data_IF_013207934630
#
_entry.id   IF_013207934630
#
_cell.length_a   1.000
_cell.length_b   1.000
_cell.length_c   1.000
_cell.angle_alpha   90.00
_cell.angle_beta   90.00
_cell.angle_gamma   90.00
#
_symmetry.space_group_name_H-M   'P 1'
#
loop_
_entity.id
_entity.type
_entity.pdbx_description
1 polymer ?
#
# COMPACT_ATOMS: atom_id res chain seq x y z
N UNK A 1 -31.38 -4.22 -26.33
CA UNK A 1 -31.32 -2.97 -26.17
C UNK A 1 -31.92 -1.89 -24.72
N UNK A 2 -30.69 -2.08 -23.83
CA UNK A 2 -30.76 -1.54 -22.53
C UNK A 2 -29.50 -1.15 -22.16
N UNK A 3 -29.08 0.16 -22.21
CA UNK A 3 -27.75 0.84 -22.54
C UNK A 3 -27.32 0.44 -20.80
N UNK A 4 -26.03 0.76 -20.72
CA UNK A 4 -25.22 0.05 -19.32
C UNK A 4 -24.86 1.43 -19.36
N UNK A 5 -24.78 1.94 -18.45
CA UNK A 5 -24.96 3.35 -17.85
C UNK A 5 -23.13 3.42 -17.55
N UNK A 6 -21.76 4.19 -18.36
CA UNK A 6 -20.49 3.84 -18.91
C UNK A 6 -20.28 5.06 -18.28
N UNK A 7 -20.23 5.30 -17.01
CA UNK A 7 -19.51 6.50 -15.78
C UNK A 7 -18.99 5.92 -14.63
N UNK A 8 -17.92 5.88 -14.47
CA UNK A 8 -17.04 5.21 -13.15
C UNK A 8 -17.52 6.76 -12.15
N UNK A 9 -18.49 6.79 -12.04
CA UNK A 9 -18.77 7.75 -10.77
C UNK A 9 -19.45 6.66 -9.73
N UNK A 10 -18.36 6.83 -8.61
CA UNK A 10 -18.68 6.19 -7.45
C UNK A 10 -20.25 6.81 -6.74
N UNK A 11 -21.20 5.88 -7.24
CA UNK A 11 -22.43 5.91 -6.41
C UNK A 11 -22.62 6.75 -4.84
N UNK A 12 -22.86 7.90 -4.84
CA UNK A 12 -22.88 7.99 -3.15
C UNK A 12 -24.37 7.30 -2.41
N UNK A 13 -23.82 6.41 -1.84
CA UNK A 13 -24.84 5.55 -1.02
C UNK A 13 -25.19 6.16 -0.04
N UNK A 14 -25.92 6.94 0.24
CA UNK A 14 -26.16 7.35 1.32
C UNK A 14 -27.46 7.08 2.27
N UNK A 15 -27.03 5.39 2.58
CA UNK A 15 -28.24 4.98 3.13
C UNK A 15 -27.57 5.04 4.77
N UNK A 16 -28.09 5.94 5.57
CA UNK A 16 -28.19 6.70 7.17
C UNK A 16 -28.22 5.72 7.89
N UNK A 17 -28.42 4.06 7.38
CA UNK A 17 -29.08 3.39 8.64
C UNK A 17 -27.98 2.91 8.99
N UNK A 18 -26.56 2.41 8.52
CA UNK A 18 -25.89 1.83 8.44
C UNK A 18 -24.78 2.39 9.60
N UNK A 19 -24.34 1.39 10.78
CA UNK A 19 -23.20 2.45 11.66
C UNK A 19 -21.75 2.51 10.92
N UNK A 20 -20.96 3.81 11.60
CA UNK A 20 -19.97 3.81 10.63
C UNK A 20 -18.89 2.65 10.79
N UNK A 21 -18.21 2.29 10.14
CA UNK A 21 -17.14 1.39 10.52
C UNK A 21 -16.39 1.29 11.00
N UNK A 22 -15.79 0.20 11.77
CA UNK A 22 -14.92 0.45 12.98
C UNK A 22 -13.11 0.34 11.88
N UNK A 23 -12.44 1.43 11.50
CA UNK A 23 -11.89 2.37 10.95
C UNK A 23 -10.65 2.65 11.88
N UNK A 24 -9.29 2.35 11.55
CA UNK A 24 -8.25 3.60 12.00
C UNK A 24 -7.57 4.14 10.80
N UNK A 25 -6.86 4.86 10.61
CA UNK A 25 -5.58 5.50 9.96
C UNK A 25 -4.38 5.05 10.40
N UNK A 26 -3.65 4.16 10.32
CA UNK A 26 -2.41 3.45 10.98
C UNK A 26 -1.11 4.24 10.24
N UNK A 27 0.01 4.53 11.16
CA UNK A 27 0.98 4.70 11.19
C UNK A 27 2.11 4.68 12.03
N UNK A 28 3.23 3.68 10.90
CA UNK A 28 4.58 3.38 11.54
C UNK A 28 5.69 4.17 11.45
N UNK A 29 5.83 4.94 11.88
CA UNK A 29 6.68 6.25 12.36
C UNK A 29 7.68 6.41 13.50
N UNK A 30 8.67 6.98 13.21
CA UNK A 30 9.81 7.15 14.38
C UNK A 30 9.79 8.64 14.77
N UNK A 31 10.02 9.04 16.47
CA UNK A 31 10.00 10.50 16.78
C UNK A 31 10.93 11.33 16.11
N UNK A 32 11.57 11.57 15.37
CA UNK A 32 12.38 11.62 14.14
C UNK A 32 11.64 12.37 12.65
N UNK A 33 10.77 11.38 12.66
CA UNK A 33 9.61 12.24 11.33
C UNK A 33 8.82 12.64 11.96
N UNK A 34 8.35 13.45 12.59
CA UNK A 34 7.39 14.65 13.26
C UNK A 34 6.96 15.43 12.21
N UNK A 35 8.11 15.85 11.62
CA UNK A 35 7.95 17.27 10.28
C UNK A 35 7.23 16.63 9.04
N UNK A 36 7.51 15.21 8.69
CA UNK A 36 6.97 15.11 7.52
C UNK A 36 5.64 14.42 7.83
N UNK A 37 5.96 13.42 9.19
CA UNK A 37 4.39 12.66 9.69
C UNK A 37 3.55 14.21 9.62
N UNK A 38 3.39 15.22 10.04
CA UNK A 38 3.06 16.14 10.42
C UNK A 38 1.83 16.79 8.96
N UNK A 39 3.08 17.21 7.89
CA UNK A 39 2.55 17.46 7.36
C UNK A 39 1.60 16.63 6.32
N UNK A 40 1.99 15.30 6.24
CA UNK A 40 1.23 14.33 5.55
C UNK A 40 0.00 13.86 6.28
N UNK A 41 -0.31 14.21 7.34
CA UNK A 41 -1.78 14.65 8.22
C UNK A 41 -2.28 15.75 7.89
N UNK A 42 -1.77 16.49 7.97
CA UNK A 42 -2.48 17.55 7.48
C UNK A 42 -2.68 17.86 6.16
N UNK A 43 -2.77 17.56 5.25
CA UNK A 43 -3.33 16.68 4.03
C UNK A 43 -4.31 15.50 3.78
N UNK A 44 -3.68 14.78 4.72
CA UNK A 44 -4.82 13.49 4.64
C UNK A 44 -6.16 14.19 5.33
N UNK A 45 -6.14 14.92 6.80
CA UNK A 45 -7.32 15.88 7.11
C UNK A 45 -7.90 16.51 6.36
N UNK A 46 -7.25 17.44 5.76
CA UNK A 46 -8.19 18.35 4.65
C UNK A 46 -8.49 17.53 3.72
N UNK A 47 -7.98 16.50 3.13
CA UNK A 47 -8.87 16.22 1.73
C UNK A 47 -9.73 15.00 2.03
N UNK A 48 -9.73 14.16 3.26
CA UNK A 48 -10.95 12.87 3.55
C UNK A 48 -10.84 13.34 5.87
N UNK A 49 -10.14 13.24 5.85
CA UNK A 49 -10.60 13.10 7.23
C UNK A 49 -11.07 13.52 8.03
N UNK A 50 -11.18 15.27 8.33
CA UNK A 50 -12.27 15.94 8.58
C UNK A 50 -13.17 15.89 8.30
N UNK A 51 -13.72 15.30 7.42
CA UNK A 51 -15.48 14.50 7.09
C UNK A 51 -15.73 13.44 7.55
N UNK A 52 -14.63 12.60 8.33
CA UNK A 52 -15.28 10.92 8.48
C UNK A 52 -14.77 11.25 9.71
N UNK A 53 -13.67 11.79 10.57
CA UNK A 53 -13.55 11.30 11.84
C UNK A 53 -12.94 10.13 12.13
N UNK A 54 -12.21 9.79 10.98
CA UNK A 54 -11.50 7.69 11.60
C UNK A 54 -10.47 8.43 12.73
N UNK A 55 -9.92 7.66 13.53
CA UNK A 55 -9.45 6.86 14.28
C UNK A 55 -7.20 7.34 13.93
N UNK A 56 -6.70 7.53 14.67
CA UNK A 56 -5.52 7.72 13.96
C UNK A 56 -4.92 6.33 14.99
N UNK A 57 -3.45 5.52 14.85
CA UNK A 57 -3.10 4.63 15.81
C UNK A 57 -1.76 4.82 14.99
N UNK A 58 -0.89 5.64 15.88
CA UNK A 58 1.10 5.32 15.92
C UNK A 58 1.10 4.54 16.18
N UNK A 59 1.83 3.77 15.82
CA UNK A 59 2.77 2.28 16.01
C UNK A 59 4.68 3.24 16.12
N UNK A 60 5.41 2.76 16.88
CA UNK A 60 6.65 2.73 17.00
C UNK A 60 7.10 1.64 17.62
N UNK A 61 8.47 1.59 17.24
CA UNK A 61 9.28 0.50 17.92
C UNK A 61 10.37 1.23 19.59
N UNK A 62 10.51 2.74 19.60
CA UNK A 62 10.39 3.73 20.90
C UNK A 62 8.81 4.27 21.29
N UNK A 63 9.28 4.49 22.70
CA UNK A 63 8.27 5.41 22.78
C UNK A 63 7.93 6.82 22.31
N UNK A 64 7.00 7.33 22.24
CA UNK A 64 6.68 8.33 21.26
C UNK A 64 7.15 9.55 22.20
N UNK A 65 7.38 10.80 22.12
CA UNK A 65 8.36 12.31 22.13
C UNK A 65 6.65 12.62 22.60
N UNK A 66 6.95 13.44 23.82
CA UNK A 66 6.05 14.50 24.43
C UNK A 66 5.65 15.63 22.87
N UNK A 67 6.29 15.79 22.07
CA UNK A 67 6.23 17.00 21.21
C UNK A 67 5.95 16.24 20.09
N UNK A 68 5.79 15.06 19.89
CA UNK A 68 5.44 14.00 18.78
C UNK A 68 3.65 13.95 19.25
N UNK A 69 3.26 13.40 20.20
CA UNK A 69 1.94 13.40 20.96
C UNK A 69 1.21 14.39 20.85
N UNK A 70 1.69 15.56 21.14
CA UNK A 70 1.23 17.06 20.81
C UNK A 70 0.94 17.39 19.53
N UNK A 71 1.69 17.59 18.78
CA UNK A 71 1.63 18.14 17.62
C UNK A 71 0.89 17.16 16.73
N UNK A 72 0.80 16.12 16.87
CA UNK A 72 -0.28 14.99 16.11
C UNK A 72 -1.43 14.97 16.35
N UNK A 73 -1.61 14.75 17.73
CA UNK A 73 -2.98 14.87 18.43
C UNK A 73 -3.74 16.04 17.87
N UNK A 74 -3.04 17.32 17.95
CA UNK A 74 -3.72 19.06 17.41
C UNK A 74 -4.31 18.69 16.21
N UNK A 75 -3.46 17.99 15.43
CA UNK A 75 -3.92 17.83 14.06
C UNK A 75 -4.97 16.82 13.88
N UNK A 76 -5.22 15.78 14.33
CA UNK A 76 -6.07 14.85 13.77
C UNK A 76 -7.49 15.22 14.66
N UNK A 77 -8.63 14.88 13.70
CA UNK A 77 -9.91 15.11 13.71
C UNK A 77 -10.67 13.99 14.44
N UNK A 78 -10.23 12.71 14.37
CA UNK A 78 -10.55 11.19 15.60
C UNK A 78 -9.29 11.52 16.55
N UNK A 79 -10.42 9.97 17.82
CA UNK A 79 -8.75 9.96 18.85
C UNK A 79 -7.97 9.28 18.26
N UNK A 80 -6.74 9.83 19.09
CA UNK A 80 -5.56 9.36 18.69
C UNK A 80 -5.11 8.04 19.74
N UNK A 81 -4.22 6.98 19.44
CA UNK A 81 -3.61 6.21 19.98
C UNK A 81 -2.07 5.75 19.52
N UNK A 82 -1.16 5.97 21.12
CA UNK A 82 0.58 5.71 20.78
C UNK A 82 0.64 4.33 20.98
N UNK A 83 1.13 3.47 20.71
CA UNK A 83 1.98 2.26 20.74
C UNK A 83 3.01 2.16 20.80
N UNK A 84 3.76 1.54 21.78
CA UNK A 84 5.31 0.78 21.67
C UNK A 84 5.17 -0.48 21.09
N UNK A 85 5.73 -1.08 20.16
CA UNK A 85 5.58 -2.46 19.28
C UNK A 85 6.46 -2.90 20.69
N UNK A 86 6.05 -4.00 20.98
CA UNK A 86 6.26 -5.34 21.87
C UNK A 86 7.08 -5.73 21.24
N UNK A 87 8.43 -6.06 22.32
CA UNK A 87 9.88 -6.37 21.61
C UNK A 87 9.99 -7.94 21.10
N UNK A 88 8.95 -8.69 21.04
CA UNK A 88 9.13 -9.99 20.39
C UNK A 88 8.39 -10.00 19.14
N UNK A 89 7.32 -8.63 18.50
CA UNK A 89 7.40 -7.99 17.35
C UNK A 89 8.09 -7.47 16.62
N UNK A 90 9.29 -6.81 17.55
CA UNK A 90 10.74 -6.36 17.01
C UNK A 90 11.87 -6.61 17.43
N UNK A 91 12.01 -7.87 17.05
CA UNK A 91 13.68 -8.21 17.42
C UNK A 91 13.62 -10.01 16.72
N UNK A 92 14.81 -10.28 16.79
CA UNK A 92 15.12 -11.62 15.95
C UNK A 92 14.38 -13.21 16.77
N UNK A 93 13.65 -13.29 15.63
CA UNK A 93 13.14 -14.60 16.52
C UNK A 93 14.03 -15.26 16.68
N UNK A 94 14.18 -17.08 17.18
CA UNK A 94 15.26 -17.67 17.96
C UNK A 94 15.70 -18.73 16.89
N UNK A 95 14.90 -18.94 15.91
CA UNK A 95 14.86 -19.88 14.45
C UNK A 95 16.54 -18.97 13.77
N UNK A 96 16.77 -17.49 13.76
CA UNK A 96 17.64 -16.66 12.96
C UNK A 96 19.29 -17.14 13.58
N UNK A 97 19.60 -17.12 12.91
CA UNK A 97 21.36 -16.42 13.13
C UNK A 97 21.66 -15.55 12.04
N UNK A 98 21.68 -14.95 14.11
CA UNK A 98 22.04 -13.54 13.48
C UNK A 98 23.03 -13.19 12.88
N UNK A 99 24.53 -14.02 12.92
CA UNK A 99 25.84 -14.18 12.07
C UNK A 99 25.59 -14.15 10.91
N UNK A 100 24.86 -14.92 10.30
CA UNK A 100 24.48 -14.91 8.78
C UNK A 100 23.68 -13.94 8.49
N UNK A 101 21.98 -13.57 9.16
CA UNK A 101 21.84 -12.03 9.06
C UNK A 101 22.39 -10.91 8.82
N UNK A 102 23.96 -11.08 9.36
CA UNK A 102 24.43 -9.72 9.72
C UNK A 102 25.55 -9.89 8.05
N UNK A 103 26.43 -10.39 8.70
CA UNK A 103 26.98 -10.79 6.82
C UNK A 103 26.00 -10.59 5.36
N UNK A 104 24.87 -11.22 5.79
CA UNK A 104 23.51 -10.82 4.57
C UNK A 104 23.60 -8.98 4.32
N UNK A 105 23.91 -8.38 5.49
CA UNK A 105 23.37 -6.42 5.24
C UNK A 105 24.86 -6.46 5.56
N UNK A 106 25.79 -6.84 5.29
CA UNK A 106 27.35 -6.68 4.85
C UNK A 106 27.30 -6.58 3.47
N UNK A 107 27.29 -7.84 2.50
CA UNK A 107 26.93 -7.84 1.11
C UNK A 107 25.72 -7.22 0.23
N UNK A 108 24.93 -6.83 1.08
CA UNK A 108 24.04 -5.89 0.07
C UNK A 108 24.10 -4.56 0.27
N UNK A 109 25.04 -4.36 1.58
CA UNK A 109 25.95 -2.93 1.50
C UNK A 109 26.47 -2.90 0.54
N UNK A 110 27.33 -3.74 0.54
CA UNK A 110 28.50 -3.56 -0.78
C UNK A 110 27.99 -3.72 -2.10
N UNK A 111 26.98 -4.22 -2.05
CA UNK A 111 26.18 -4.35 -3.57
C UNK A 111 25.61 -2.56 -4.04
N UNK A 112 25.32 -1.84 -2.95
CA UNK A 112 24.84 -0.97 -3.08
C UNK A 112 23.34 -0.78 -2.91
N UNK A 113 22.67 -2.28 -2.57
CA UNK A 113 21.18 -2.23 -2.70
C UNK A 113 20.74 -1.31 -1.60
N UNK A 114 19.54 -0.46 -2.20
CA UNK A 114 18.84 0.47 -0.99
C UNK A 114 18.31 -0.01 -0.01
N UNK A 115 18.71 0.70 1.34
CA UNK A 115 18.25 -0.68 2.59
C UNK A 115 19.14 -1.72 2.52
N UNK A 116 20.07 -2.02 2.03
CA UNK A 116 20.67 -3.43 2.11
C UNK A 116 21.84 -3.85 3.22
N UNK A 117 22.00 -2.79 4.30
CA UNK A 117 22.53 -3.29 5.55
C UNK A 117 21.75 -2.46 6.57
N UNK A 118 20.35 -2.33 6.49
CA UNK A 118 19.57 -1.63 6.98
C UNK A 118 18.97 -2.81 8.31
N UNK A 119 19.17 -2.87 9.09
CA UNK A 119 18.63 -4.10 10.27
C UNK A 119 17.35 -3.45 10.38
N UNK A 120 17.09 -1.92 11.35
CA UNK A 120 15.51 -1.96 11.90
C UNK A 120 14.83 -1.76 10.37
N UNK A 121 15.56 -1.52 9.14
CA UNK A 121 14.41 -1.73 7.75
C UNK A 121 13.49 -3.06 7.69
N UNK A 122 14.80 -4.31 8.17
CA UNK A 122 14.27 -5.57 8.41
C UNK A 122 12.89 -5.86 9.35
N UNK A 123 13.14 -5.65 10.80
CA UNK A 123 12.42 -5.58 11.28
C UNK A 123 10.65 -4.93 10.94
N UNK A 124 10.99 -3.52 10.75
CA UNK A 124 9.78 -2.98 10.03
C UNK A 124 8.92 -3.54 8.81
N UNK A 125 9.67 -3.95 7.84
CA UNK A 125 9.40 -4.97 6.94
C UNK A 125 8.49 -6.74 7.76
N UNK A 126 8.90 -7.35 8.13
CA UNK A 126 8.28 -8.36 9.19
C UNK A 126 7.69 -7.88 10.18
N UNK A 127 7.79 -6.41 10.33
CA UNK A 127 6.25 -6.02 11.37
C UNK A 127 5.23 -5.85 10.81
N UNK A 128 5.22 -4.57 9.66
CA UNK A 128 4.32 -4.62 8.37
C UNK A 128 3.71 -5.86 7.76
N UNK A 129 4.49 -6.57 7.82
CA UNK A 129 4.09 -8.19 6.99
C UNK A 129 3.56 -8.83 7.80
N UNK A 130 2.93 -9.17 9.39
CA UNK A 130 3.04 -9.58 10.42
C UNK A 130 2.08 -9.72 11.47
N UNK A 131 2.86 -8.32 12.21
CA UNK A 131 2.69 -8.04 13.61
C UNK A 131 1.46 -6.78 13.82
N UNK A 132 1.19 -6.29 12.94
CA UNK A 132 0.36 -4.50 12.98
C UNK A 132 -0.96 -4.98 13.67
N UNK A 133 -1.72 -5.91 12.67
CA UNK A 133 -3.08 -6.19 13.22
C UNK A 133 -3.13 -7.63 14.53
N UNK A 134 -2.10 -7.46 15.24
CA UNK A 134 -1.91 -8.29 16.49
C UNK A 134 -1.78 -7.52 17.58
N UNK A 135 -1.47 -5.84 17.34
CA UNK A 135 -1.69 -4.86 17.94
C UNK A 135 -2.72 -5.24 18.80
N UNK A 136 -2.70 -4.51 20.48
CA UNK A 136 -3.97 -4.31 21.15
C UNK A 136 -4.68 -3.39 20.86
N UNK A 137 -3.76 -2.38 20.27
CA UNK A 137 -4.64 -1.21 19.38
C UNK A 137 -5.71 -1.13 18.31
N UNK A 138 -4.87 -2.21 17.63
CA UNK A 138 -5.60 -2.55 16.69
C UNK A 138 -6.90 -3.99 17.12
N UNK A 139 -7.24 -3.91 18.09
CA UNK A 139 -7.76 -5.30 18.35
C UNK A 139 -9.54 -4.67 17.95
N UNK A 140 -9.90 -3.49 18.07
CA UNK A 140 -11.06 -3.05 18.40
C UNK A 140 -11.63 -2.54 16.37
N UNK A 141 -10.92 -2.75 15.62
CA UNK A 141 -10.88 -2.13 14.27
C UNK A 141 -11.14 -3.48 13.59
N UNK A 142 -11.74 -3.34 12.41
CA UNK A 142 -12.15 -4.46 11.51
C UNK A 142 -11.16 -3.76 9.92
N UNK A 143 -10.89 -2.40 9.56
CA UNK A 143 -10.45 -1.74 8.74
C UNK A 143 -9.18 -1.29 9.36
N UNK A 144 -7.84 -1.54 8.42
CA UNK A 144 -6.95 0.28 8.68
C UNK A 144 -7.18 0.70 7.40
N UNK A 145 -6.34 1.69 6.94
CA UNK A 145 -5.34 2.63 6.16
C UNK A 145 -4.47 3.04 6.86
N UNK A 146 -2.67 2.31 5.90
CA UNK A 146 -1.88 2.86 6.31
C UNK A 146 -1.33 3.69 5.14
N UNK A 147 -0.97 4.60 6.15
CA UNK A 147 -0.28 5.67 6.20
C UNK A 147 1.58 6.01 6.43
N UNK A 148 2.22 6.21 5.35
CA UNK A 148 3.85 6.58 5.93
C UNK A 148 4.00 8.24 5.93
N UNK A 149 4.81 8.45 6.59
CA UNK A 149 5.18 10.37 6.31
C UNK A 149 5.95 10.52 5.07
N UNK A 150 5.92 11.61 5.14
CA UNK A 150 6.56 11.93 3.50
C UNK A 150 5.39 11.57 2.14
N UNK A 151 4.02 11.15 2.51
CA UNK A 151 3.37 11.23 1.43
C UNK A 151 2.60 12.19 1.11
N UNK A 152 2.39 12.62 0.33
CA UNK A 152 1.68 13.41 -0.55
C UNK A 152 -0.10 12.90 -0.85
N UNK A 153 -1.26 13.56 -0.25
CA UNK A 153 -3.01 13.35 -1.21
C UNK A 153 -3.13 14.60 -1.43
N UNK A 154 -3.64 14.13 -3.10
CA UNK A 154 -3.27 15.50 -4.13
C UNK A 154 -5.25 16.39 -3.87
N UNK A 155 -6.01 15.22 -3.90
CA UNK A 155 -7.61 15.58 -4.44
C UNK A 155 -8.64 15.27 -2.93
N UNK A 156 -9.40 16.11 -2.99
CA UNK A 156 -10.63 15.81 -2.33
C UNK A 156 -11.12 14.18 -2.28
N UNK A 157 -11.36 13.66 -1.63
CA UNK A 157 -11.55 12.46 -0.73
C UNK A 157 -13.32 12.40 -0.35
N UNK A 158 -14.36 12.46 -1.41
CA UNK A 158 -15.57 13.03 -0.94
C UNK A 158 -16.55 11.82 -0.68
N UNK A 159 -15.64 10.64 -0.29
CA UNK A 159 -16.97 9.28 0.10
C UNK A 159 -15.97 8.84 1.31
N UNK A 160 -16.36 8.32 1.58
CA UNK A 160 -15.93 7.79 3.07
C UNK A 160 -15.32 6.09 2.93
N UNK A 161 -14.07 6.10 2.48
CA UNK A 161 -13.57 4.92 1.83
C UNK A 161 -13.68 3.65 2.35
N UNK A 162 -14.09 3.43 3.69
CA UNK A 162 -13.83 2.51 5.06
C UNK A 162 -15.54 1.94 4.43
N UNK A 163 -16.59 2.18 4.18
CA UNK A 163 -18.20 2.49 3.88
C UNK A 163 -17.99 1.65 2.44
N UNK A 164 -17.31 2.60 1.69
CA UNK A 164 -17.05 2.24 0.18
C UNK A 164 -16.74 0.59 0.06
N UNK A 165 -15.31 0.59 0.99
CA UNK A 165 -15.15 -0.97 1.09
C UNK A 165 -15.76 -2.21 1.38
N UNK A 166 -17.08 -1.72 2.56
CA UNK A 166 -18.14 -2.35 3.49
C UNK A 166 -19.23 -2.62 2.42
N UNK A 167 -19.48 -1.87 1.60
CA UNK A 167 -20.77 -1.73 0.91
C UNK A 167 -20.60 -2.43 -0.35
N UNK A 168 -19.15 -2.75 -1.19
CA UNK A 168 -18.74 -3.13 -2.27
C UNK A 168 -17.84 -4.38 -2.22
N UNK A 169 -18.10 -5.09 -1.03
CA UNK A 169 -17.71 -6.19 -0.70
C UNK A 169 -16.28 -6.28 -1.13
N UNK A 170 -15.19 -5.37 -1.11
CA UNK A 170 -14.05 -5.19 -1.20
C UNK A 170 -13.04 -5.84 0.06
N UNK A 171 -11.89 -6.02 0.15
CA UNK A 171 -11.39 -6.80 1.61
C UNK A 171 -9.95 -5.95 1.47
N UNK A 172 -9.28 -5.63 0.24
CA UNK A 172 -7.94 -5.12 0.52
C UNK A 172 -7.70 -3.90 -1.19
N UNK A 173 -7.19 -2.99 -0.74
CA UNK A 173 -7.57 -1.75 -1.77
C UNK A 173 -5.96 -0.92 -2.00
N UNK A 174 -5.43 -0.66 -2.57
CA UNK A 174 -4.22 -0.01 -2.98
C UNK A 174 -4.24 1.20 -4.09
N UNK A 175 -3.21 2.14 -4.39
CA UNK A 175 -3.40 3.60 -5.35
C UNK A 175 -2.34 3.42 -6.13
N UNK A 176 -0.88 2.49 -6.03
CA UNK A 176 0.13 1.86 -6.83
C UNK A 176 0.39 0.39 -6.73
N UNK A 177 0.74 0.24 -8.11
CA UNK A 177 1.33 -0.91 -8.63
C UNK A 177 2.89 -0.63 -8.73
N UNK A 178 3.94 -1.46 -7.88
CA UNK A 178 5.20 -1.83 -8.02
C UNK A 178 5.95 -2.65 -8.83
N UNK A 179 7.09 -3.03 -9.38
CA UNK A 179 7.81 -4.07 -9.69
C UNK A 179 9.03 -4.17 -8.44
N UNK A 180 9.00 -5.34 -7.70
CA UNK A 180 10.27 -5.78 -6.78
C UNK A 180 11.39 -5.65 -7.66
N UNK A 181 12.81 -5.91 -6.49
CA UNK A 181 13.82 -5.88 -6.62
C UNK A 181 14.42 -7.03 -6.42
N UNK A 182 14.27 -7.96 -7.83
CA UNK A 182 14.40 -9.38 -7.74
C UNK A 182 15.70 -10.46 -6.91
N UNK A 183 16.53 -9.18 -6.71
CA UNK A 183 18.22 -9.50 -6.35
C UNK A 183 17.73 -9.69 -4.56
N UNK A 184 16.64 -9.17 -4.11
CA UNK A 184 16.15 -8.59 -2.57
C UNK A 184 15.64 -10.24 -2.06
N UNK A 185 14.76 -10.92 -2.88
CA UNK A 185 13.58 -11.57 -2.90
C UNK A 185 13.84 -12.82 -3.39
N UNK A 186 15.43 -13.30 -3.68
CA UNK A 186 15.80 -14.31 -4.59
C UNK A 186 14.89 -16.01 -3.90
N UNK A 187 15.07 -16.45 -2.92
CA UNK A 187 14.34 -16.94 -2.24
C UNK A 187 12.88 -17.50 -1.79
N UNK A 188 12.08 -16.02 -1.95
CA UNK A 188 11.06 -15.91 -1.79
C UNK A 188 9.78 -16.63 -2.28
N UNK A 189 9.90 -16.57 -3.95
CA UNK A 189 8.74 -17.62 -4.80
C UNK A 189 9.30 -18.82 -4.35
N UNK A 190 10.13 -19.53 -4.52
CA UNK A 190 10.07 -20.48 -3.91
C UNK A 190 9.26 -21.22 -2.31
N UNK A 191 9.81 -20.48 -1.31
CA UNK A 191 9.08 -20.31 -0.17
C UNK A 191 7.20 -20.30 -0.32
N UNK A 192 6.52 -19.45 -1.22
CA UNK A 192 5.55 -19.54 -1.35
C UNK A 192 5.10 -20.28 -2.29
N UNK A 193 5.44 -21.10 -3.05
CA UNK A 193 5.15 -22.24 -3.83
C UNK A 193 5.37 -23.47 -2.73
N UNK A 194 6.00 -23.53 -2.24
CA UNK A 194 6.19 -24.65 -0.52
C UNK A 194 4.93 -24.54 -0.15
N UNK A 195 4.68 -23.16 0.11
CA UNK A 195 3.41 -22.95 1.08
C UNK A 195 2.09 -23.31 0.09
N UNK A 196 2.08 -22.91 -1.22
CA UNK A 196 0.91 -23.33 -2.04
C UNK A 196 0.49 -24.61 -2.52
N UNK A 197 1.25 -25.25 -2.38
CA UNK A 197 1.20 -26.93 -2.28
C UNK A 197 1.14 -27.37 -1.58
N UNK A 198 1.61 -27.10 -0.35
CA UNK A 198 1.08 -27.69 1.31
C UNK A 198 -0.57 -27.19 1.55
N UNK A 199 -1.07 -25.87 0.71
CA UNK A 199 -2.36 -25.44 0.96
C UNK A 199 -3.29 -24.74 0.25
N UNK A 200 -3.53 -25.75 -0.66
CA UNK A 200 -4.43 -25.85 -1.79
C UNK A 200 -5.58 -25.21 -1.57
N UNK A 201 -5.98 -25.52 -0.34
CA UNK A 201 -7.29 -25.17 0.60
C UNK A 201 -7.55 -23.79 0.63
N UNK A 202 -6.00 -22.65 0.51
CA UNK A 202 -6.01 -21.20 1.08
C UNK A 202 -6.22 -20.80 -0.29
N UNK A 203 -6.58 -20.99 -1.57
CA UNK A 203 -6.36 -20.62 -2.94
C UNK A 203 -7.64 -20.48 -3.63
N UNK A 204 -8.19 -19.11 -3.47
CA UNK A 204 -9.40 -18.60 -4.07
C UNK A 204 -10.03 -19.26 -5.47
N UNK A 205 -10.81 -19.87 -5.78
CA UNK A 205 -11.16 -20.04 -7.38
C UNK A 205 -10.73 -18.84 -8.58
N UNK A 206 -11.54 -17.74 -7.92
CA UNK A 206 -11.12 -16.94 -8.98
C UNK A 206 -10.35 -15.94 -8.48
N UNK A 207 -8.95 -15.82 -8.03
CA UNK A 207 -7.72 -14.84 -7.58
C UNK A 207 -7.58 -14.53 -8.72
N UNK A 208 -6.84 -13.24 -8.16
CA UNK A 208 -5.58 -12.83 -9.37
C UNK A 208 -4.52 -13.27 -9.41
N UNK A 209 -4.00 -14.68 -9.14
CA UNK A 209 -2.48 -14.91 -9.26
C UNK A 209 -1.89 -14.91 -10.66
N UNK A 210 -2.57 -14.42 -11.45
CA UNK A 210 -1.83 -14.21 -12.74
C UNK A 210 -1.25 -12.73 -13.12
N UNK A 211 -1.88 -12.27 -12.10
CA UNK A 211 -1.20 -10.99 -12.08
C UNK A 211 0.29 -11.13 -11.37
N UNK A 212 1.29 -11.88 -10.52
CA UNK A 212 1.95 -12.25 -9.83
C UNK A 212 3.05 -13.07 -10.68
N UNK A 213 2.25 -13.92 -11.40
CA UNK A 213 3.14 -14.37 -13.31
C UNK A 213 2.74 -14.59 -14.02
N UNK A 214 3.68 -15.08 -15.19
CA UNK A 214 3.49 -14.80 -16.53
C UNK A 214 3.53 -16.35 -17.53
N UNK A 215 3.52 -17.30 -16.43
CA UNK A 215 4.05 -18.51 -16.99
C UNK A 215 3.30 -19.86 -15.71
N UNK A 216 2.20 -19.34 -15.18
CA UNK A 216 1.27 -20.56 -15.00
C UNK A 216 1.95 -20.40 -13.50
N UNK A 217 2.50 -19.74 -12.68
CA UNK A 217 2.91 -20.02 -11.47
C UNK A 217 4.20 -20.06 -11.37
N UNK A 218 5.31 -20.81 -12.53
CA UNK A 218 6.69 -21.06 -12.26
C UNK A 218 7.39 -20.28 -12.12
N UNK A 219 7.17 -18.76 -11.90
CA UNK A 219 8.12 -17.85 -11.74
C UNK A 219 7.38 -16.80 -11.26
N UNK A 220 8.13 -15.66 -10.09
CA UNK A 220 6.97 -14.69 -9.92
C UNK A 220 7.80 -13.37 -10.98
N UNK A 221 7.34 -12.75 -11.36
CA UNK A 221 7.73 -11.56 -12.35
C UNK A 221 7.64 -9.91 -11.24
N UNK A 222 7.12 -10.62 -10.10
CA UNK A 222 7.77 -8.88 -9.02
C UNK A 222 6.56 -8.04 -8.85
N UNK A 223 5.46 -8.03 -9.61
CA UNK A 223 4.19 -7.47 -9.35
C UNK A 223 3.76 -6.95 -8.26
N UNK A 224 3.84 -6.35 -7.49
CA UNK A 224 2.89 -6.13 -6.10
C UNK A 224 2.28 -4.71 -6.12
N UNK A 225 1.58 -4.50 -4.58
CA UNK A 225 1.08 -3.27 -4.55
C UNK A 225 2.15 -2.72 -3.26
N UNK A 226 2.10 -1.35 -3.59
CA UNK A 226 3.13 -0.21 -2.92
C UNK A 226 2.36 -0.28 -1.53
N UNK A 227 2.89 -1.08 -0.53
CA UNK A 227 2.05 -1.11 0.81
C UNK A 227 2.48 0.44 1.29
N UNK A 228 3.10 1.65 0.68
CA UNK A 228 2.78 2.52 1.66
C UNK A 228 1.43 3.44 1.62
N UNK A 229 0.60 3.02 0.91
CA UNK A 229 -0.75 3.27 0.63
C UNK A 229 -1.40 2.00 0.60
N UNK A 230 -2.59 1.11 1.23
CA UNK A 230 -3.12 0.44 1.36
C UNK A 230 -4.59 0.60 2.66
N UNK A 231 -5.85 -0.12 2.33
CA UNK A 231 -6.67 0.14 3.04
C UNK A 231 -6.75 -1.60 3.00
N UNK A 232 -6.94 -2.04 4.05
CA UNK A 232 -7.40 -3.88 4.19
C UNK A 232 -8.07 -3.76 5.28
N UNK A 233 -9.15 -5.26 5.34
CA UNK A 233 -9.47 -5.56 6.31
C UNK A 233 -8.99 -6.58 7.46
N UNK A 234 -8.39 -6.01 8.44
CA UNK A 234 -8.03 -6.97 9.59
C UNK A 234 -8.19 -7.79 9.30
N UNK A 235 -10.10 -8.35 9.56
CA UNK A 235 -10.34 -9.79 8.99
C UNK A 235 -9.64 -10.81 8.23
N UNK A 236 -9.19 -10.24 6.80
CA UNK A 236 -8.12 -10.72 6.51
C UNK A 236 -6.61 -11.33 6.85
N UNK A 237 -6.12 -10.46 7.40
CA UNK A 237 -4.82 -10.53 7.53
C UNK A 237 -4.88 -11.28 9.25
N UNK A 238 -5.92 -11.41 9.50
CA UNK A 238 -6.60 -12.10 11.09
C UNK A 238 -6.97 -13.69 10.74
N UNK A 239 -6.95 -13.95 9.40
CA UNK A 239 -7.61 -15.10 9.18
C UNK A 239 -6.35 -16.19 9.01
N UNK A 240 -6.56 -17.66 9.37
CA UNK A 240 -5.82 -18.96 9.02
C UNK A 240 -4.72 -18.89 8.05
N UNK A 241 -5.39 -18.30 6.74
CA UNK A 241 -4.68 -18.30 5.64
C UNK A 241 -3.92 -17.34 5.74
N UNK A 242 -4.04 -16.14 6.00
CA UNK A 242 -2.76 -15.25 5.98
C UNK A 242 -1.77 -15.54 6.99
N UNK A 243 -1.88 -15.87 8.48
CA UNK A 243 -1.43 -15.80 9.42
C UNK A 243 -0.54 -17.29 9.12
N UNK A 244 -0.90 -18.41 8.48
CA UNK A 244 0.04 -19.35 8.44
C UNK A 244 0.80 -19.31 6.96
N UNK A 245 0.23 -18.44 6.39
CA UNK A 245 1.66 -17.84 5.16
C UNK A 245 2.28 -17.29 6.00
N UNK A 246 1.94 -16.14 6.47
CA UNK A 246 2.93 -15.39 7.60
C UNK A 246 4.22 -15.83 8.29
N UNK A 247 3.38 -17.04 8.57
CA UNK A 247 4.32 -17.92 9.87
C UNK A 247 5.25 -18.93 8.54
N UNK A 248 4.81 -19.26 7.53
CA UNK A 248 5.68 -20.04 6.92
C UNK A 248 6.96 -19.35 6.03
N UNK A 249 6.52 -18.35 5.82
CA UNK A 249 7.56 -16.94 5.49
C UNK A 249 8.35 -16.61 6.27
N UNK A 250 7.88 -16.39 7.79
CA UNK A 250 8.70 -16.21 9.03
C UNK A 250 9.93 -17.25 9.06
N UNK A 251 9.55 -18.24 9.12
CA UNK A 251 10.35 -19.36 9.40
C UNK A 251 11.46 -19.65 8.09
N UNK A 252 11.18 -19.03 7.18
CA UNK A 252 11.68 -19.61 5.88
C UNK A 252 13.15 -17.89 6.06
N UNK A 253 12.64 -17.27 7.08
CA UNK A 253 13.68 -16.53 7.71
C UNK A 253 14.29 -15.36 6.64
N UNK A 254 13.38 -15.50 5.39
CA UNK A 254 13.88 -14.32 4.17
C UNK A 254 13.74 -12.88 4.38
N UNK A 255 13.23 -12.51 5.37
CA UNK A 255 13.50 -10.88 5.71
C UNK A 255 14.64 -10.93 6.65
N UNK A 256 15.55 -11.83 6.43
CA UNK A 256 16.60 -11.48 7.43
C UNK A 256 18.21 -12.06 6.44
N UNK A 257 17.94 -13.27 6.48
CA UNK A 257 18.38 -13.77 5.70
C UNK A 257 18.47 -13.24 3.46
N UNK A 258 17.37 -12.25 3.37
CA UNK A 258 17.37 -11.64 2.03
C UNK A 258 16.98 -10.38 2.74
N UNK A 259 16.03 -9.70 2.13
CA UNK A 259 15.30 -8.20 2.63
C UNK A 259 14.02 -7.98 1.84
N UNK A 260 13.24 -9.21 1.74
CA UNK A 260 11.70 -9.30 2.07
C UNK A 260 10.83 -7.90 2.60
N UNK A 261 9.99 -7.57 1.41
CA UNK A 261 9.39 -6.48 1.85
C UNK A 261 7.56 -6.93 2.20
N UNK A 262 6.91 -5.99 2.87
CA UNK A 262 5.62 -6.42 3.16
C UNK A 262 4.70 -6.27 1.90
N UNK A 263 5.02 -5.38 1.37
CA UNK A 263 4.36 -4.71 -0.45
C UNK A 263 4.16 -6.76 -1.05
N UNK A 264 5.52 -7.28 -1.64
CA UNK A 264 5.07 -8.11 -2.49
C UNK A 264 4.64 -9.37 -1.62
N UNK A 265 4.65 -9.58 -0.33
CA UNK A 265 3.98 -10.25 0.89
C UNK A 265 2.45 -10.08 0.87
N UNK A 266 1.91 -9.04 0.74
CA UNK A 266 0.43 -8.75 1.34
C UNK A 266 -0.17 -9.26 -0.82
N UNK A 267 0.87 -8.42 -1.35
CA UNK A 267 0.44 -8.73 -2.75
C UNK A 267 -0.41 -10.36 -2.96
N UNK A 268 1.00 -10.98 -2.74
CA UNK A 268 0.71 -12.78 -3.19
C UNK A 268 -0.20 -12.89 -2.19
N UNK A 269 -0.51 -12.67 -1.03
CA UNK A 269 -1.64 -13.07 -0.11
C UNK A 269 -2.90 -12.91 -0.45
N UNK A 270 -2.95 -11.53 -1.51
CA UNK A 270 -4.46 -10.64 -1.71
C UNK A 270 -4.92 -11.18 -2.71
N UNK A 271 -3.66 -11.97 -4.35
CA UNK A 271 -3.79 -11.78 -5.25
C UNK A 271 -4.12 -13.51 -4.56
N UNK A 272 -3.92 -14.08 -4.22
CA UNK A 272 -4.10 -15.44 -4.32
C UNK A 272 -5.44 -16.17 -3.12
N UNK A 273 -4.92 -15.53 -1.87
CA UNK A 273 -6.52 -16.30 -0.96
C UNK A 273 -7.95 -15.52 -1.01
N UNK A 274 -7.56 -14.63 -1.86
CA UNK A 274 -9.39 -13.89 -2.32
C UNK A 274 -9.50 -13.72 -3.33
N UNK A 275 -11.05 -13.77 -4.01
CA UNK A 275 -11.37 -13.18 -4.89
C UNK A 275 -11.04 -12.27 -5.49
N UNK A 276 -10.70 -11.74 -7.07
CA UNK A 276 -10.03 -10.69 -7.78
C UNK A 276 -10.89 -9.66 -7.36
N UNK A 277 -12.57 -9.63 -7.21
CA UNK A 277 -13.33 -8.74 -7.26
C UNK A 277 -13.19 -8.15 -5.67
N UNK A 278 -12.36 -8.85 -5.09
CA UNK A 278 -12.57 -8.04 -3.99
C UNK A 278 -11.39 -7.08 -3.59
N UNK A 279 -10.67 -6.99 -4.80
CA UNK A 279 -9.52 -6.21 -4.63
C UNK A 279 -10.09 -4.75 -5.03
N UNK A 280 -9.42 -4.00 -4.69
CA UNK A 280 -9.66 -2.56 -5.10
C UNK A 280 -8.82 -1.36 -5.44
N UNK A 281 -8.29 -1.02 -6.92
CA UNK A 281 -7.84 0.02 -7.75
C UNK A 281 -8.13 1.30 -7.05
N UNK A 282 -7.36 2.44 -6.09
CA UNK A 282 -7.96 3.49 -5.70
C UNK A 282 -7.29 4.40 -7.27
N UNK A 283 -7.72 4.25 -8.57
CA UNK A 283 -7.54 5.36 -9.35
C UNK A 283 -7.82 7.19 -8.88
N UNK A 284 -8.70 7.17 -7.94
CA UNK A 284 -9.51 8.42 -7.92
C UNK A 284 -8.79 9.19 -6.54
N UNK A 285 -7.97 8.20 -5.75
CA UNK A 285 -6.97 8.86 -5.13
C UNK A 285 -5.87 9.78 -4.98
N UNK A 286 -5.32 10.77 -5.22
CA UNK A 286 -4.46 11.24 -5.86
C UNK A 286 -3.13 11.50 -4.91
N UNK A 287 -2.17 10.61 -4.88
CA UNK A 287 -1.30 10.42 -4.10
C UNK A 287 0.18 10.12 -4.65
N UNK A 288 0.77 10.65 -3.53
CA UNK A 288 2.22 10.53 -3.90
C UNK A 288 3.63 10.18 -2.84
N UNK A 289 4.79 10.04 -2.97
CA UNK A 289 5.51 9.33 -2.08
C UNK A 289 6.47 9.75 -2.85
N UNK A 290 7.98 10.60 -2.55
CA UNK A 290 8.55 10.64 -3.00
C UNK A 290 8.82 11.52 -4.48
N UNK A 291 9.25 11.08 -6.16
CA UNK A 291 9.16 11.27 -7.30
C UNK A 291 7.47 10.45 -7.82
N UNK A 292 7.51 9.94 -7.32
CA UNK A 292 6.57 8.86 -7.48
C UNK A 292 4.88 9.77 -7.74
N UNK A 293 4.22 10.03 -8.44
CA UNK A 293 2.92 10.65 -8.36
C UNK A 293 1.57 9.92 -9.49
N UNK A 294 0.39 9.52 -8.67
CA UNK A 294 -0.24 9.18 -9.30
C UNK A 294 -1.55 10.70 -9.34
N UNK A 295 -2.15 10.74 -10.25
CA UNK A 295 -3.21 11.65 -10.77
C UNK A 295 -4.00 10.96 -11.12
N UNK A 296 -5.65 11.55 -10.80
CA UNK A 296 -6.57 11.13 -11.89
C UNK A 296 -7.00 11.62 -12.78
N UNK A 297 -7.24 11.16 -13.80
CA UNK A 297 -6.96 11.70 -15.61
C UNK A 297 -8.20 12.39 -15.98
N UNK A 298 -9.45 12.15 -14.77
CA UNK A 298 -10.27 13.15 -15.75
C UNK A 298 -10.22 14.10 -15.20
N UNK A 299 -10.65 15.32 -16.50
CA UNK A 299 -10.64 16.41 -16.06
C UNK A 299 -11.66 16.83 -15.13
N UNK A 300 -12.45 17.08 -15.54
CA UNK A 300 -14.05 17.29 -14.58
C UNK A 300 -14.07 16.38 -13.05
N UNK A 301 -13.40 15.57 -13.05
CA UNK A 301 -13.15 14.74 -11.98
C UNK A 301 -12.16 15.90 -11.26
N UNK A 302 -10.74 15.87 -11.47
CA UNK A 302 -9.77 16.89 -10.80
C UNK A 302 -10.34 17.74 -10.31
N UNK A 303 -10.90 19.35 -10.87
CA UNK A 303 -11.70 20.01 -10.82
C UNK A 303 -12.92 19.87 -10.10
N UNK A 304 -13.63 19.14 -9.89
CA UNK A 304 -15.00 18.98 -8.98
C UNK A 304 -14.05 18.63 -7.32
N UNK A 305 -12.67 17.77 -7.44
CA UNK A 305 -12.22 17.07 -6.48
C UNK A 305 -10.68 18.26 -5.60
N UNK A 306 -10.82 19.32 -6.69
CA UNK A 306 -9.68 20.07 -6.25
C UNK A 306 -7.88 19.54 -5.82
N UNK A 307 -8.01 18.52 -7.02
CA UNK A 307 -6.93 18.26 -7.27
C UNK A 307 -5.76 18.84 -7.41
N UNK A 308 -4.32 18.65 -6.66
CA UNK A 308 -3.35 19.72 -6.73
C UNK A 308 -2.76 19.10 -6.91
N UNK A 309 -2.37 18.49 -8.45
CA UNK A 309 -1.67 17.27 -9.39
C UNK A 309 -1.81 17.36 -11.14
N UNK A 310 -0.69 17.19 -11.48
CA UNK A 310 -0.74 17.30 -12.94
C UNK A 310 -0.84 16.02 -13.28
N UNK A 311 -2.06 15.80 -14.20
CA UNK A 311 -2.37 14.34 -14.88
C UNK A 311 -0.50 14.03 -15.63
N UNK A 312 -0.40 14.52 -16.60
CA UNK A 312 0.86 13.87 -17.38
C UNK A 312 2.31 13.49 -16.14
N UNK A 313 1.89 13.89 -15.05
CA UNK A 313 3.40 13.41 -13.98
C UNK A 313 2.64 11.76 -13.59
N UNK A 314 1.53 11.73 -13.49
CA UNK A 314 0.96 10.06 -13.59
C UNK A 314 1.79 9.25 -14.04
N UNK A 315 2.38 8.27 -13.15
CA UNK A 315 3.56 7.37 -13.89
C UNK A 315 2.85 6.32 -14.05
N UNK A 316 1.60 5.67 -13.64
CA UNK A 316 0.85 4.45 -13.43
C UNK A 316 0.66 4.13 -15.00
N UNK A 317 0.52 5.49 -16.10
CA UNK A 317 -0.32 4.99 -17.35
C UNK A 317 0.91 5.16 -18.25
N UNK A 318 2.55 5.90 -17.88
CA UNK A 318 3.38 5.69 -18.69
C UNK A 318 4.25 4.52 -19.21
N UNK A 319 4.60 4.61 -20.24
CA UNK A 319 5.11 3.07 -20.87
C UNK A 319 6.71 2.95 -19.80
N UNK A 320 6.66 1.94 -19.66
CA UNK A 320 7.69 1.04 -18.88
C UNK A 320 6.77 0.31 -18.03
N UNK A 321 8.04 -0.35 -17.07
CA UNK A 321 7.07 -1.43 -16.24
C UNK A 321 6.08 -0.95 -15.15
N UNK A 322 5.78 0.20 -14.97
CA UNK A 322 4.43 0.57 -14.16
C UNK A 322 3.15 0.79 -14.86
N UNK A 323 3.81 1.49 -16.22
CA UNK A 323 2.19 1.22 -17.12
C UNK A 323 1.98 -0.45 -17.93
N UNK A 324 2.77 -0.98 -18.06
CA UNK A 324 1.93 -2.28 -18.33
C UNK A 324 1.57 -3.39 -17.18
N UNK A 325 2.31 -3.19 -16.10
CA UNK A 325 1.03 -3.83 -14.90
C UNK A 325 0.36 -2.65 -14.68
N UNK A 326 -0.06 -1.56 -14.97
CA UNK A 326 -1.46 -1.22 -14.57
C UNK A 326 -2.13 -0.95 -16.07
N UNK A 327 -1.58 -1.66 -16.97
CA UNK A 327 -2.53 -2.54 -18.14
C UNK A 327 -3.11 -3.74 -17.88
N UNK A 328 -2.33 -4.62 -17.41
CA UNK A 328 -2.11 -5.97 -17.02
C UNK A 328 -3.45 -6.05 -16.17
N UNK A 329 -3.67 -5.19 -15.08
CA UNK A 329 -4.56 -5.29 -13.67
C UNK A 329 -5.30 -4.96 -14.41
N UNK A 330 -5.94 -3.87 -15.48
CA UNK A 330 -7.25 -3.72 -16.00
C UNK A 330 -7.71 -5.00 -16.49
N UNK A 331 -6.73 -5.57 -17.72
CA UNK A 331 -6.68 -6.10 -18.53
C UNK A 331 -7.44 -8.04 -18.02
N UNK A 332 -7.00 -8.07 -16.64
CA UNK A 332 -7.04 -9.39 -16.09
C UNK A 332 -8.23 -8.80 -15.17
N UNK A 333 -8.62 -7.80 -14.67
CA UNK A 333 -10.11 -7.77 -14.12
C UNK A 333 -11.68 -7.18 -14.63
N UNK A 334 -10.61 -7.29 -16.24
CA UNK A 334 -11.93 -6.91 -17.25
C UNK A 334 -12.92 -5.54 -16.82
N UNK A 335 -11.91 -4.60 -16.19
CA UNK A 335 -12.61 -3.37 -16.09
C UNK A 335 -11.84 -2.31 -17.52
N UNK A 336 -12.84 -1.87 -17.97
CA UNK A 336 -12.51 -0.47 -18.76
C UNK A 336 -11.41 0.50 -18.40
N UNK A 337 -10.28 0.10 -19.37
CA UNK A 337 -9.06 1.30 -19.34
C UNK A 337 -9.88 3.03 -19.00
N UNK A 338 -8.95 3.77 -18.37
CA UNK A 338 -9.43 5.03 -18.31
C UNK A 338 -9.50 5.59 -19.85
N UNK A 339 -10.69 6.57 -20.39
CA UNK A 339 -10.57 6.83 -21.83
C UNK A 339 -9.35 7.43 -22.32
N UNK A 340 -8.52 8.39 -21.36
CA UNK A 340 -7.62 8.52 -21.72
C UNK A 340 -5.77 8.10 -21.72
N UNK A 341 -6.40 7.21 -21.46
CA UNK A 341 -5.14 6.13 -21.53
C UNK A 341 -4.55 6.40 -23.28
N UNK A 342 -4.88 5.95 -24.34
CA UNK A 342 -3.82 6.03 -25.26
C UNK A 342 -3.46 7.41 -25.54
N UNK A 343 -3.61 8.51 -25.01
CA UNK A 343 -3.12 9.82 -24.96
C UNK A 343 -1.70 10.05 -24.56
N UNK A 344 -1.76 9.33 -23.35
CA UNK A 344 -0.99 9.39 -22.47
C UNK A 344 0.46 8.40 -22.55
N UNK A 345 0.50 7.16 -23.42
CA UNK A 345 1.40 6.72 -23.96
C UNK A 345 2.12 7.44 -25.17
N UNK A 346 2.01 8.14 -26.17
CA UNK A 346 2.32 8.97 -27.23
C UNK A 346 2.76 10.43 -27.02
N UNK A 347 3.69 10.72 -25.43
CA UNK A 347 4.41 11.83 -25.76
C UNK A 347 3.50 13.34 -25.53
N UNK A 348 2.87 12.66 -24.36
CA UNK A 348 1.71 14.01 -24.13
C UNK A 348 2.30 15.09 -23.36
N UNK A 349 3.46 14.99 -22.58
CA UNK A 349 4.25 15.74 -21.99
C UNK A 349 5.99 15.16 -22.37
N UNK A 350 6.81 15.75 -23.52
CA UNK A 350 7.83 15.98 -23.22
C UNK A 350 8.28 17.19 -22.16
N UNK A 351 8.76 16.76 -21.23
CA UNK A 351 9.07 18.07 -20.05
C UNK A 351 10.67 19.05 -20.82
N UNK A 352 10.51 18.81 -22.35
CA UNK A 352 11.72 19.51 -23.12
C UNK A 352 10.93 20.78 -23.77
N UNK A 353 9.75 21.44 -23.17
CA UNK A 353 9.17 22.68 -23.43
C UNK A 353 9.81 23.63 -22.01
N UNK A 354 10.43 23.61 -20.91
CA UNK A 354 10.69 24.18 -20.28
C UNK A 354 12.29 24.89 -20.86
N UNK A 355 12.09 25.55 -21.92
CA UNK A 355 13.07 26.44 -22.57
C UNK A 355 13.58 27.38 -21.50
N UNK A 356 14.09 27.11 -20.36
CA UNK A 356 14.64 29.06 -19.76
C UNK A 356 15.15 29.90 -20.98
N UNK A 357 13.97 31.27 -20.60
CA UNK A 357 14.31 32.32 -21.13
C UNK A 357 14.78 33.11 -19.99
N UNK A 358 16.01 33.16 -19.62
CA UNK A 358 16.50 34.32 -18.96
C UNK A 358 15.91 35.79 -18.82
N UNK A 359 15.37 35.75 -18.19
CA UNK A 359 15.62 37.65 -17.91
C UNK A 359 15.92 37.83 -18.31
N UNK A 360 16.30 39.08 -19.45
CA UNK A 360 16.87 40.26 -19.67
C UNK A 360 15.74 41.37 -18.85
N UNK A 361 16.13 42.09 -18.24
CA UNK A 361 16.16 43.53 -17.57
C UNK A 361 16.12 43.47 -16.54
#
# INVERSE_FOLDING_TARGET
MQEGDADGVVPAVTDNSRSKPKAAIMALCRNRELKDMAKTMQQLEERFNKKYNYDWVFLNNEEFSPDFINTTSSIASGKVKYALIPMQFWSYPWWIDQDKATKTREEMKAQKIIYGGSESYRHMRRFKSGFFFEMEEMQEYDWYMLVEPSVEFYCDVEYDVFQYMEDNNKIFGFAILMGEKMKTIKTFWKSTKEFLEQHPEYIAENNFADFLTSDNGETYNGNHYWSNFEIGSLKFFRSDAYRDYFKHMDLAGGFFYERWGDGPLHAVAASTFIPKDQLHFFDDIGYGHGILRTCPLDEEYRSKHNCACSPGKDFRYKPGKVGEMSKKYYDLMVLPKPKEYPNFGAGYFDDKKETTTPNET
#
